data_IF_431920278650
#
_entry.id   IF_431920278650
#
_cell.length_a   1.000
_cell.length_b   1.000
_cell.length_c   1.000
_cell.angle_alpha   90.00
_cell.angle_beta   90.00
_cell.angle_gamma   90.00
#
_symmetry.space_group_name_H-M   'P 1'
#
loop_
_entity.id
_entity.type
_entity.pdbx_description
1 polymer ?
#
# COMPACT_ATOMS: atom_id res chain seq x y z
N UNK A 1 -6.21 9.79 18.34
CA UNK A 1 -4.88 9.28 18.98
C UNK A 1 -3.81 10.66 18.42
N UNK A 2 -3.55 11.04 19.39
CA UNK A 2 -2.27 12.62 18.77
C UNK A 2 -1.10 11.79 18.09
N UNK A 3 -0.69 11.74 16.95
CA UNK A 3 0.29 10.91 16.35
C UNK A 3 1.03 12.30 16.25
N UNK A 4 2.45 12.49 17.06
CA UNK A 4 3.51 13.10 17.41
C UNK A 4 4.62 12.84 16.64
N UNK A 5 5.11 11.56 16.54
CA UNK A 5 5.99 11.06 15.22
C UNK A 5 5.20 9.95 14.55
N UNK A 6 5.79 10.06 13.29
CA UNK A 6 5.51 9.44 12.51
C UNK A 6 6.98 8.37 12.32
N UNK A 7 6.07 6.78 12.22
CA UNK A 7 7.72 5.80 11.86
C UNK A 7 8.53 6.18 10.46
N UNK A 8 9.81 5.59 10.38
CA UNK A 8 10.57 5.56 9.38
C UNK A 8 10.15 4.32 9.00
N UNK A 9 10.23 3.94 7.63
CA UNK A 9 9.64 3.23 6.26
C UNK A 9 10.66 1.91 7.20
N UNK A 10 12.05 1.90 7.13
CA UNK A 10 12.86 0.72 8.00
C UNK A 10 12.44 0.10 9.08
N UNK A 11 11.90 0.92 9.86
CA UNK A 11 11.44 0.82 11.50
C UNK A 11 10.46 0.24 11.29
N UNK A 12 9.69 0.58 10.56
CA UNK A 12 8.08 -0.27 9.99
C UNK A 12 7.89 -1.33 9.19
N UNK A 13 9.16 -1.81 8.72
CA UNK A 13 9.21 -3.08 8.19
C UNK A 13 10.07 -3.84 8.57
N UNK A 14 11.14 -3.59 9.52
CA UNK A 14 11.65 -4.42 10.98
C UNK A 14 10.37 -4.48 12.07
N UNK A 15 9.74 -4.04 12.54
CA UNK A 15 8.30 -4.58 13.26
C UNK A 15 7.52 -5.64 12.20
N UNK A 16 7.04 -4.85 11.21
CA UNK A 16 6.13 -5.89 10.17
C UNK A 16 6.83 -7.42 10.45
N UNK A 17 7.92 -7.65 9.33
CA UNK A 17 8.34 -8.48 9.50
C UNK A 17 8.81 -9.52 11.07
N UNK A 18 9.13 -8.91 12.14
CA UNK A 18 9.28 -9.57 13.27
C UNK A 18 8.24 -10.09 13.86
N UNK A 19 6.98 -9.55 13.56
CA UNK A 19 5.78 -10.24 13.75
C UNK A 19 5.16 -11.37 12.73
N UNK A 20 5.76 -11.27 11.69
CA UNK A 20 5.37 -12.35 10.72
C UNK A 20 6.19 -13.24 10.93
N UNK A 21 7.33 -13.18 11.44
CA UNK A 21 7.86 -14.62 11.80
C UNK A 21 8.02 -14.80 12.98
N UNK A 22 7.52 -14.28 13.74
CA UNK A 22 7.12 -14.75 15.26
C UNK A 22 5.61 -15.13 15.59
N UNK A 23 4.79 -15.15 14.37
CA UNK A 23 3.44 -15.58 14.80
C UNK A 23 2.87 -16.07 15.83
N UNK A 24 1.99 -15.83 16.98
CA UNK A 24 1.24 -16.45 18.06
C UNK A 24 2.08 -16.74 19.06
N UNK A 25 3.89 -16.85 18.76
CA UNK A 25 4.63 -16.51 19.65
C UNK A 25 4.88 -15.60 20.89
N UNK A 26 4.42 -14.47 20.83
CA UNK A 26 4.51 -13.79 21.60
C UNK A 26 3.11 -12.42 21.63
N UNK A 27 3.21 -12.10 23.07
CA UNK A 27 2.21 -10.68 23.10
C UNK A 27 2.82 -9.63 23.05
N UNK A 28 2.31 -8.27 22.56
CA UNK A 28 2.50 -6.96 22.36
C UNK A 28 3.98 -6.67 23.09
N UNK A 29 3.53 -6.52 24.70
CA UNK A 29 5.22 -6.00 25.18
C UNK A 29 6.26 -6.60 25.23
N UNK A 30 6.34 -7.99 24.46
CA UNK A 30 7.03 -9.08 24.48
C UNK A 30 7.45 -8.58 23.26
N UNK A 31 7.04 -9.03 22.53
CA UNK A 31 7.37 -8.26 20.66
C UNK A 31 8.50 -6.82 20.89
N UNK A 32 7.89 -5.86 21.88
CA UNK A 32 8.36 -4.30 21.78
C UNK A 32 9.73 -5.12 21.99
N UNK A 33 9.76 -5.95 23.34
CA UNK A 33 11.49 -5.99 24.32
C UNK A 33 11.96 -6.84 23.64
N UNK A 34 11.79 -8.01 22.30
CA UNK A 34 12.87 -8.84 21.78
C UNK A 34 13.04 -8.10 20.52
N UNK A 35 12.26 -6.89 19.88
CA UNK A 35 12.54 -5.89 18.49
C UNK A 35 14.32 -6.35 18.50
N UNK A 36 14.56 -6.48 17.19
CA UNK A 36 16.26 -6.52 16.99
C UNK A 36 16.95 -5.06 17.23
N UNK A 37 16.09 -3.91 17.08
CA UNK A 37 16.66 -2.74 17.36
C UNK A 37 15.68 -1.88 18.74
N UNK A 38 16.08 -0.66 19.45
CA UNK A 38 15.38 0.16 20.55
C UNK A 38 14.66 0.62 19.38
N UNK A 39 13.68 0.53 19.68
CA UNK A 39 12.40 1.30 19.17
C UNK A 39 11.70 2.44 20.20
N UNK A 40 11.23 3.25 19.95
CA UNK A 40 10.38 3.69 20.99
C UNK A 40 9.14 3.00 20.92
N UNK A 41 8.61 2.90 22.15
CA UNK A 41 7.18 2.35 22.63
C UNK A 41 6.17 2.71 21.60
N UNK A 42 6.25 3.92 22.01
CA UNK A 42 4.87 5.18 21.05
C UNK A 42 4.91 5.11 19.53
N UNK A 43 6.24 4.30 19.28
CA UNK A 43 6.12 4.45 17.83
C UNK A 43 5.70 3.20 17.33
N UNK A 44 6.36 2.25 18.23
CA UNK A 44 6.03 0.46 18.15
C UNK A 44 4.86 0.71 18.50
N UNK A 45 3.84 1.27 19.10
CA UNK A 45 2.39 1.60 19.38
C UNK A 45 1.66 1.88 18.25
N UNK A 46 2.13 3.13 17.48
CA UNK A 46 1.32 3.99 16.10
C UNK A 46 1.80 2.50 15.45
N UNK A 47 2.85 1.92 15.11
CA UNK A 47 3.05 0.70 14.33
C UNK A 47 2.19 -0.60 14.24
N UNK A 48 1.90 -0.80 15.46
CA UNK A 48 0.78 -2.07 16.08
C UNK A 48 -0.38 -1.91 15.88
N UNK A 49 -0.79 -0.45 15.89
CA UNK A 49 -2.45 -0.24 16.20
C UNK A 49 -2.47 0.00 14.52
N UNK A 50 -2.11 0.32 13.79
CA UNK A 50 -2.16 -0.04 12.22
C UNK A 50 -2.20 -0.92 11.90
N UNK A 51 -1.08 -1.79 12.11
CA UNK A 51 -1.24 -3.74 11.57
C UNK A 51 -2.60 -4.08 12.11
N UNK A 52 -2.79 -3.70 13.11
CA UNK A 52 -3.80 -4.44 13.70
C UNK A 52 -5.37 -4.15 13.23
N UNK A 53 -5.76 -2.66 12.98
CA UNK A 53 -6.69 -1.53 11.67
C UNK A 53 -6.42 -2.09 10.49
N UNK A 54 -5.15 -2.48 10.00
CA UNK A 54 -4.96 -2.97 8.42
C UNK A 54 -5.49 -4.55 8.41
N UNK A 55 -6.08 -4.97 9.29
CA UNK A 55 -6.38 -6.46 9.64
C UNK A 55 -5.16 -7.33 9.36
N UNK A 56 -3.90 -7.06 9.04
CA UNK A 56 -2.76 -7.72 8.90
C UNK A 56 -2.30 -8.48 10.43
N UNK A 57 -2.43 -8.12 11.25
CA UNK A 57 -2.91 -9.14 12.62
C UNK A 57 -4.15 -8.90 13.64
N UNK A 58 -3.96 -10.21 14.14
CA UNK A 58 -5.23 -10.16 15.28
C UNK A 58 -4.45 -10.52 16.18
N UNK A 59 -5.27 -10.10 17.28
CA UNK A 59 -5.10 -10.67 18.69
C UNK A 59 -6.13 -12.10 19.28
N UNK A 60 -5.37 -13.26 19.52
CA UNK A 60 -5.72 -14.46 20.16
C UNK A 60 -6.78 -14.07 21.36
N UNK A 61 -7.35 -14.98 22.17
CA UNK A 61 -8.14 -14.86 23.15
C UNK A 61 -7.07 -14.30 24.47
N UNK A 62 -6.20 -14.93 24.52
CA UNK A 62 -5.17 -14.91 25.47
C UNK A 62 -4.09 -13.96 25.31
N UNK A 63 -4.26 -13.25 24.55
CA UNK A 63 -3.91 -11.91 23.69
C UNK A 63 -2.38 -11.76 23.16
N UNK A 64 -1.96 -13.16 22.56
CA UNK A 64 -0.86 -13.35 21.64
C UNK A 64 -1.36 -13.04 19.98
N UNK A 65 -0.42 -12.47 19.64
CA UNK A 65 -0.69 -11.29 18.15
C UNK A 65 -0.27 -12.33 17.28
N UNK A 66 -1.35 -12.30 16.39
CA UNK A 66 -1.33 -13.68 15.51
C UNK A 66 -0.86 -13.26 13.81
N UNK A 67 -0.18 -13.38 13.32
CA UNK A 67 -0.32 -12.91 11.53
C UNK A 67 -1.67 -13.45 10.98
N UNK A 68 -2.03 -12.69 10.39
CA UNK A 68 -3.56 -12.83 9.33
C UNK A 68 -3.44 -12.53 7.59
N UNK A 69 -2.23 -11.63 7.43
CA UNK A 69 -2.30 -11.31 6.24
C UNK A 69 -1.96 -12.81 5.41
N UNK A 70 -2.51 -13.31 4.05
CA UNK A 70 -2.28 -14.14 3.67
C UNK A 70 -1.62 -13.50 1.75
N UNK A 71 -0.57 -13.77 1.61
CA UNK A 71 0.29 -12.95 0.44
C UNK A 71 -0.16 -13.90 -0.65
N UNK A 72 -0.54 -14.84 -0.38
CA UNK A 72 -0.65 -16.23 -1.42
C UNK A 72 -2.72 -16.01 -2.31
N UNK A 73 -3.66 -15.32 -1.12
CA UNK A 73 -4.78 -15.03 -1.23
C UNK A 73 -4.83 -13.63 -2.24
N UNK A 74 -4.04 -12.95 -1.92
CA UNK A 74 -4.13 -11.97 -2.25
C UNK A 74 -3.41 -11.65 -4.05
N UNK A 75 -2.48 -12.68 -3.77
CA UNK A 75 -1.70 -13.02 -5.78
C UNK A 75 -2.55 -13.48 -6.09
N UNK A 76 -3.48 -14.38 -5.80
CA UNK A 76 -4.59 -15.25 -6.68
C UNK A 76 -5.63 -13.99 -6.90
N UNK A 77 -5.98 -13.49 -6.02
CA UNK A 77 -6.88 -12.09 -6.42
C UNK A 77 -6.77 -10.88 -7.62
N UNK A 78 -5.31 -10.42 -7.27
CA UNK A 78 -4.51 -9.68 -8.32
C UNK A 78 -4.78 -10.48 -9.73
N UNK A 79 -3.76 -11.98 -9.42
CA UNK A 79 -4.02 -12.00 -10.75
C UNK A 79 -5.46 -12.48 -11.54
N UNK A 80 -6.59 -12.00 -11.07
CA UNK A 80 -8.40 -12.38 -11.37
C UNK A 80 -8.34 -11.45 -12.21
N UNK A 81 -8.64 -11.13 -14.13
CA UNK A 81 -8.77 -10.41 -14.79
C UNK A 81 -9.84 -9.42 -14.15
N UNK A 82 -10.93 -9.51 -14.10
CA UNK A 82 -12.37 -8.90 -13.20
C UNK A 82 -11.94 -7.52 -12.38
N UNK A 83 -10.79 -8.33 -11.39
CA UNK A 83 -10.64 -7.33 -9.79
C UNK A 83 -9.24 -6.65 -10.36
N UNK A 84 -8.62 -7.14 -11.82
CA UNK A 84 -6.92 -6.28 -11.84
C UNK A 84 -7.69 -5.05 -12.36
N UNK A 85 -6.50 -3.90 -11.46
CA UNK A 85 -6.62 -2.70 -12.35
C UNK A 85 -5.99 -2.25 -14.03
N UNK A 86 -4.93 -3.16 -14.17
CA UNK A 86 -4.16 -3.30 -15.54
C UNK A 86 -5.60 -3.24 -16.88
N UNK A 87 -7.01 -3.92 -16.62
CA UNK A 87 -7.69 -4.04 -17.98
C UNK A 87 -8.74 -2.53 -17.71
N UNK A 88 -8.80 -1.91 -16.62
CA UNK A 88 -9.59 -0.64 -16.82
C UNK A 88 -9.03 0.64 -17.97
N UNK A 89 -8.23 0.40 -18.12
CA UNK A 89 -7.50 1.08 -19.29
C UNK A 89 -8.16 1.25 -20.58
N UNK A 90 -8.73 0.06 -21.18
CA UNK A 90 -9.67 -0.47 -22.25
C UNK A 90 -11.64 0.10 -22.37
N UNK A 91 -11.60 0.41 -20.64
CA UNK A 91 -13.32 0.57 -20.80
C UNK A 91 -13.61 1.35 -19.97
N UNK A 92 -13.82 3.00 -19.87
CA UNK A 92 -14.56 3.63 -20.15
C UNK A 92 -14.47 5.29 -20.43
N UNK A 93 -13.15 5.40 -20.78
CA UNK A 93 -12.66 6.81 -21.26
C UNK A 93 -11.30 6.52 -22.04
N UNK A 94 -11.61 6.54 -23.38
CA UNK A 94 -10.43 6.25 -24.54
C UNK A 94 -9.83 7.48 -25.17
N UNK A 95 -8.66 7.77 -24.36
CA UNK A 95 -7.77 8.86 -24.19
C UNK A 95 -7.89 8.94 -25.83
N UNK A 96 -8.21 9.61 -26.64
CA UNK A 96 -8.23 9.89 -27.78
C UNK A 96 -6.61 10.78 -28.42
N UNK A 97 -5.72 10.05 -28.77
CA UNK A 97 -4.74 11.18 -29.19
C UNK A 97 -5.03 12.06 -30.55
N UNK A 98 -5.67 13.09 -30.76
CA UNK A 98 -5.49 13.43 -31.99
C UNK A 98 -3.97 14.44 -32.35
N UNK A 99 -3.36 13.90 -33.15
CA UNK A 99 -2.08 14.85 -33.88
C UNK A 99 -2.44 15.59 -34.60
N UNK A 100 -1.89 17.16 -34.09
CA UNK A 100 -2.35 18.08 -35.01
C UNK A 100 -0.83 18.26 -36.10
N UNK A 101 -0.78 18.90 -37.45
CA UNK A 101 0.32 18.84 -37.47
C UNK A 101 0.59 20.72 -37.47
N UNK A 102 1.47 20.99 -37.03
CA UNK A 102 1.93 22.82 -36.27
C UNK A 102 2.98 22.95 -36.96
N UNK A 103 2.82 23.90 -37.68
CA UNK A 103 4.04 24.80 -38.80
C UNK A 103 5.06 25.78 -37.80
N UNK A 104 6.40 25.60 -37.28
CA UNK A 104 6.55 26.54 -36.65
C UNK A 104 8.00 26.80 -37.39
N UNK A 105 8.24 28.41 -37.82
CA UNK A 105 9.46 28.57 -38.18
C UNK A 105 9.84 27.65 -39.51
N UNK A 106 8.64 27.07 -40.23
CA UNK A 106 9.27 26.44 -41.39
C UNK A 106 9.65 24.84 -40.99
N UNK A 107 9.23 24.37 -39.95
CA UNK A 107 9.66 23.45 -39.11
C UNK A 107 8.63 22.55 -39.25
N UNK A 108 7.75 21.12 -39.88
CA UNK A 108 6.98 20.57 -39.79
C UNK A 108 7.08 19.49 -39.01
N UNK A 109 6.12 19.74 -37.37
CA UNK A 109 6.18 18.56 -36.22
C UNK A 109 4.89 18.04 -35.81
N UNK A 110 4.54 17.00 -35.63
CA UNK A 110 3.32 16.53 -34.98
C UNK A 110 3.80 17.09 -33.60
N UNK A 111 2.70 17.87 -33.45
CA UNK A 111 2.44 18.24 -31.66
C UNK A 111 0.85 16.63 -31.35
N UNK A 112 1.77 16.46 -30.32
CA UNK A 112 0.38 15.52 -29.76
C UNK A 112 0.00 16.43 -28.60
N UNK A 113 -2.00 16.45 -28.48
CA UNK A 113 -2.31 17.07 -27.25
C UNK A 113 -3.13 16.05 -26.89
N UNK A 114 -2.51 16.31 -25.02
CA UNK A 114 -3.89 15.31 -24.24
C UNK A 114 -5.18 15.97 -23.94
N UNK A 115 -6.24 15.54 -24.54
CA UNK A 115 -7.55 16.24 -23.91
C UNK A 115 -8.18 15.13 -22.92
N UNK A 116 -8.57 15.75 -21.89
CA UNK A 116 -9.39 14.79 -21.48
C UNK A 116 -10.76 15.66 -21.02
N UNK A 117 -11.82 14.48 -22.15
CA UNK A 117 -13.21 15.18 -22.04
C UNK A 117 -13.49 14.68 -20.88
N UNK A 118 -13.89 15.35 -19.69
CA UNK A 118 -14.96 15.01 -18.57
C UNK A 118 -16.02 16.10 -18.94
N UNK A 119 -17.27 15.49 -19.43
CA UNK A 119 -18.75 15.57 -18.89
C UNK A 119 -19.38 15.74 -17.63
N UNK A 120 -19.24 17.29 -17.46
CA UNK A 120 -20.32 18.04 -16.36
C UNK A 120 -21.78 17.16 -16.85
N UNK A 121 -22.47 16.55 -15.57
CA UNK A 121 -23.90 16.46 -15.53
C UNK A 121 -23.85 15.39 -14.43
#
# INVERSE_FOLDING_TARGET
MKINRYPRLDTFLMVEKFIEDTSGEFKKREIWRKLPSKVMYQTFCVIFDYLLESGKIILSRDGFVVWAYNPGLVKKYMNRPDLSWRRITKLKYPMKMVGFLGEEKGVKRVKYLLFRYGYFG
#
